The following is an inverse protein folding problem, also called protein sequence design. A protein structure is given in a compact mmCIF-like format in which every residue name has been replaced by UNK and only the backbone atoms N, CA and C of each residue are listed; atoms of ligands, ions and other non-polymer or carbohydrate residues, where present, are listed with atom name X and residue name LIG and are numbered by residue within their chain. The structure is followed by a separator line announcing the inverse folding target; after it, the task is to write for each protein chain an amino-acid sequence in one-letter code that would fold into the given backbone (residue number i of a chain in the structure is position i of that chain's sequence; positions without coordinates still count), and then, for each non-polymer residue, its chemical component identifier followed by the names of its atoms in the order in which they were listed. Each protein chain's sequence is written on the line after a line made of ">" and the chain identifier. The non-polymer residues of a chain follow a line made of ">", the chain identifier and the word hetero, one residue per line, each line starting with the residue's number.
data_IF_622657985554
#
_entry.id   IF_622657985554
#
_cell.length_a   1.000
_cell.length_b   1.000
_cell.length_c   1.000
_cell.angle_alpha   90.00
_cell.angle_beta   90.00
_cell.angle_gamma   90.00
#
_symmetry.space_group_name_H-M   'P 1'
#
loop_
_entity.id
_entity.type
_entity.pdbx_description
1 polymer ?
#
# COMPACT_ATOMS: atom_id res chain seq x y z
N UNK A 1 12.99 -43.40 0.12
CA UNK A 1 12.16 -42.85 -0.41
C UNK A 1 12.33 -41.19 0.15
N UNK A 2 12.43 -40.64 -2.13
CA UNK A 2 13.21 -39.96 -2.29
C UNK A 2 12.29 -38.62 -1.55
N UNK A 3 13.19 -37.44 -0.83
CA UNK A 3 12.96 -36.29 -0.50
C UNK A 3 11.98 -35.74 -1.26
N UNK A 4 11.16 -35.14 -1.12
CA UNK A 4 10.44 -33.95 -2.19
C UNK A 4 11.02 -33.27 -2.59
N UNK A 5 11.10 -32.53 -3.63
CA UNK A 5 11.74 -31.13 -4.65
C UNK A 5 11.29 -30.23 -3.44
N UNK A 6 12.36 -28.75 -3.05
CA UNK A 6 11.70 -27.78 -2.53
C UNK A 6 11.29 -27.33 -3.34
N UNK A 7 9.86 -26.38 -2.91
CA UNK A 7 9.44 -25.62 -3.81
C UNK A 7 9.80 -23.58 -3.94
N UNK A 8 9.68 -23.22 -4.35
CA UNK A 8 10.03 -21.94 -4.02
C UNK A 8 9.32 -20.75 -5.10
N UNK A 9 7.66 -20.91 -4.47
CA UNK A 9 6.48 -20.05 -4.78
C UNK A 9 7.10 -18.61 -4.26
N UNK A 10 6.62 -17.56 -5.10
CA UNK A 10 6.96 -16.26 -5.04
C UNK A 10 5.55 -15.63 -4.00
N UNK A 11 5.44 -15.10 -2.95
CA UNK A 11 4.10 -14.64 -2.06
C UNK A 11 3.48 -13.56 -3.33
N UNK A 12 1.99 -14.41 -2.98
CA UNK A 12 0.88 -13.61 -3.79
C UNK A 12 0.21 -12.51 -3.01
N UNK A 13 -0.10 -11.45 -3.69
CA UNK A 13 -0.55 -10.20 -2.98
C UNK A 13 -1.68 -9.47 -3.55
N UNK A 14 -3.27 -9.90 -2.87
CA UNK A 14 -4.02 -9.03 -3.49
C UNK A 14 -4.15 -7.77 -3.90
N UNK A 15 -4.54 -7.87 -5.48
CA UNK A 15 -4.35 -6.13 -5.98
C UNK A 15 -5.72 -5.28 -4.63
N UNK A 16 -4.91 -4.14 -5.13
CA UNK A 16 -6.04 -3.27 -4.72
C UNK A 16 -7.74 -3.30 -5.95
N UNK A 17 -8.70 -3.16 -5.00
CA UNK A 17 -10.24 -3.09 -5.79
C UNK A 17 -9.94 -1.93 -6.29
N UNK A 18 -10.47 -2.22 -7.88
CA UNK A 18 -10.63 -1.24 -8.99
C UNK A 18 -12.16 0.09 -8.27
N UNK A 19 -11.09 1.05 -8.71
CA UNK A 19 -12.36 2.22 -8.61
C UNK A 19 -13.78 2.21 -9.01
N UNK A 20 -13.48 1.96 -10.29
CA UNK A 20 -14.78 1.62 -11.27
C UNK A 20 -16.04 0.31 -10.69
N UNK A 21 -15.39 -0.31 -9.79
CA UNK A 21 -16.19 -1.44 -9.34
C UNK A 21 -17.16 -0.49 -8.35
N UNK A 22 -16.16 -0.03 -6.89
CA UNK A 22 -16.63 0.52 -6.29
C UNK A 22 -17.55 1.72 -6.77
N UNK A 23 -17.32 2.39 -8.22
CA UNK A 23 -18.36 3.42 -8.35
C UNK A 23 -19.20 2.72 -8.92
N UNK A 24 -19.52 1.72 -9.67
CA UNK A 24 -20.50 0.94 -10.06
C UNK A 24 -21.22 0.67 -9.09
N UNK A 25 -20.66 0.13 -7.94
CA UNK A 25 -21.55 -0.70 -6.44
C UNK A 25 -22.46 0.77 -6.60
N UNK A 26 -21.79 2.13 -5.97
CA UNK A 26 -22.45 3.22 -5.22
C UNK A 26 -23.69 3.65 -6.38
N UNK A 27 -23.48 3.63 -7.73
CA UNK A 27 -24.02 4.04 -8.64
C UNK A 27 -25.45 3.20 -8.65
N UNK A 28 -25.03 1.73 -8.40
CA UNK A 28 -26.50 1.05 -8.51
C UNK A 28 -26.87 1.32 -7.20
N UNK A 29 -26.58 0.98 -5.87
CA UNK A 29 -27.68 1.50 -4.78
C UNK A 29 -28.47 2.58 -4.62
N UNK A 30 -27.72 4.02 -5.31
CA UNK A 30 -28.19 5.22 -5.39
C UNK A 30 -29.71 4.97 -6.81
N UNK A 31 -29.85 3.80 -7.25
CA UNK A 31 -30.89 3.70 -8.11
C UNK A 31 -31.97 2.72 -7.19
N UNK A 32 -31.73 2.38 -6.24
CA UNK A 32 -32.32 1.32 -5.15
C UNK A 32 -32.21 -0.07 -5.53
N UNK A 33 -31.35 -0.76 -6.59
CA UNK A 33 -31.31 -1.55 -7.09
C UNK A 33 -30.04 -2.67 -6.28
N UNK A 34 -30.58 -3.24 -5.49
CA UNK A 34 -29.52 -4.51 -4.59
C UNK A 34 -28.74 -5.24 -5.70
N UNK A 35 -27.34 -4.70 -5.95
CA UNK A 35 -26.31 -5.68 -6.95
C UNK A 35 -25.66 -6.39 -5.81
N UNK A 36 -26.37 -8.11 -5.55
CA UNK A 36 -25.55 -8.98 -4.23
C UNK A 36 -24.22 -9.28 -4.98
N UNK A 37 -24.12 -9.45 -5.85
CA UNK A 37 -23.06 -10.12 -6.70
C UNK A 37 -21.70 -9.36 -6.29
N UNK A 38 -22.05 -7.38 -6.79
CA UNK A 38 -21.43 -6.77 -6.78
C UNK A 38 -20.69 -5.74 -5.21
N UNK A 39 -21.48 -6.30 -4.26
CA UNK A 39 -21.91 -5.91 -3.11
C UNK A 39 -20.58 -7.34 -2.88
N UNK A 40 -20.45 -8.45 -2.97
CA UNK A 40 -19.80 -9.44 -2.80
C UNK A 40 -18.25 -9.40 -3.38
N UNK A 41 -18.32 -9.24 -4.24
CA UNK A 41 -17.02 -9.08 -5.14
C UNK A 41 -16.10 -7.54 -4.80
N UNK A 42 -16.89 -6.67 -4.98
CA UNK A 42 -16.34 -5.94 -3.64
C UNK A 42 -15.71 -6.03 -2.10
N UNK A 43 -16.44 -6.44 -1.70
CA UNK A 43 -16.81 -6.98 -0.07
C UNK A 43 -15.18 -7.88 0.13
N UNK A 44 -15.27 -8.72 -0.53
CA UNK A 44 -14.49 -9.41 -0.76
C UNK A 44 -12.85 -9.37 -0.88
N UNK A 45 -13.05 -8.32 -2.20
CA UNK A 45 -11.60 -7.65 -2.92
C UNK A 45 -11.00 -7.14 -1.90
N UNK A 46 -12.14 -6.24 -0.75
CA UNK A 46 -11.45 -4.86 0.39
C UNK A 46 -10.83 -6.17 1.37
N UNK A 47 -11.68 -7.20 1.54
CA UNK A 47 -11.33 -8.32 2.66
C UNK A 47 -9.96 -9.01 2.93
N UNK A 48 -9.68 -9.68 1.32
CA UNK A 48 -8.87 -10.05 0.84
C UNK A 48 -7.10 -9.16 0.68
N UNK A 49 -7.60 -8.21 0.50
CA UNK A 49 -6.61 -7.13 0.42
C UNK A 49 -5.96 -6.30 1.56
N UNK A 50 -6.50 -6.67 2.74
CA UNK A 50 -6.76 -6.22 3.92
C UNK A 50 -6.00 -7.22 4.57
N UNK A 51 -6.59 -8.65 4.50
CA UNK A 51 -5.53 -9.47 5.10
C UNK A 51 -4.21 -9.53 4.13
N UNK A 52 -4.26 -9.47 2.60
CA UNK A 52 -2.54 -9.00 2.48
C UNK A 52 -1.84 -7.93 2.62
N UNK A 53 -2.26 -6.83 3.43
CA UNK A 53 -1.94 -5.66 4.21
C UNK A 53 -1.08 -6.40 5.78
N UNK A 54 -2.03 -6.77 6.57
CA UNK A 54 -1.65 -7.50 7.30
C UNK A 54 -0.37 -8.57 7.61
N UNK A 55 -1.16 -9.81 6.85
CA UNK A 55 0.34 -10.31 6.05
C UNK A 55 1.68 -9.92 6.02
N UNK A 56 1.89 -8.56 4.98
CA UNK A 56 2.93 -7.88 4.83
C UNK A 56 3.43 -7.41 6.40
N UNK A 57 2.70 -6.84 6.99
CA UNK A 57 3.23 -6.25 8.06
C UNK A 57 3.68 -7.19 9.05
N UNK A 58 3.16 -8.34 9.30
CA UNK A 58 3.90 -9.53 10.18
C UNK A 58 4.95 -9.81 9.22
N UNK A 59 5.34 -10.21 8.34
CA UNK A 59 6.37 -10.79 7.65
C UNK A 59 7.50 -9.41 7.84
N UNK A 60 6.97 -8.25 7.72
CA UNK A 60 7.57 -7.17 8.22
C UNK A 60 8.71 -6.89 9.54
N UNK A 61 7.85 -7.81 10.29
CA UNK A 61 8.00 -7.72 11.78
C UNK A 61 8.76 -8.72 12.54
N UNK A 62 9.16 -9.70 11.60
CA UNK A 62 10.14 -10.85 11.28
C UNK A 62 9.15 -12.54 11.31
N UNK A 63 7.94 -11.96 11.14
CA UNK A 63 6.70 -13.20 11.22
C UNK A 63 6.17 -13.61 9.47
N UNK A 64 6.90 -14.45 8.37
CA UNK A 64 6.92 -14.27 7.17
C UNK A 64 5.53 -15.40 7.32
N UNK A 65 4.60 -15.61 6.49
CA UNK A 65 3.54 -16.74 6.31
C UNK A 65 3.94 -17.25 4.64
N UNK A 66 4.07 -18.86 5.16
CA UNK A 66 4.37 -19.65 3.85
C UNK A 66 2.92 -19.33 2.47
N UNK A 67 3.46 -19.26 1.26
CA UNK A 67 2.42 -19.02 0.60
C UNK A 67 1.49 -20.27 0.09
N UNK A 68 1.92 -21.67 0.25
CA UNK A 68 1.31 -22.61 0.10
C UNK A 68 0.04 -23.23 0.95
N UNK A 69 0.96 -22.94 2.65
CA UNK A 69 -0.01 -23.65 3.23
C UNK A 69 -0.28 -22.66 4.98
N UNK A 70 -0.41 -21.20 4.35
CA UNK A 70 -0.39 -19.81 5.54
C UNK A 70 0.68 -20.16 6.99
N UNK A 71 1.42 -21.34 6.77
CA UNK A 71 2.08 -21.31 8.24
C UNK A 71 3.00 -20.50 8.62
N UNK A 72 2.81 -19.88 9.52
CA UNK A 72 4.09 -18.72 10.16
C UNK A 72 5.66 -19.19 10.24
N UNK A 73 6.33 -18.79 9.77
CA UNK A 73 7.75 -18.43 9.83
C UNK A 73 8.16 -17.56 9.82
N UNK A 74 9.06 -17.61 11.40
CA UNK A 74 9.81 -16.71 12.21
C UNK A 74 11.58 -16.33 11.28
N UNK A 75 11.65 -15.36 11.15
CA UNK A 75 12.83 -14.55 10.43
C UNK A 75 13.94 -13.32 11.48
N UNK A 76 15.22 -13.63 11.41
CA UNK A 76 15.84 -11.90 11.68
C UNK A 76 15.71 -10.98 10.57
N UNK A 77 15.10 -11.32 9.32
CA UNK A 77 15.35 -9.89 8.67
C UNK A 77 16.57 -9.92 7.77
N UNK A 78 17.39 -10.92 7.69
CA UNK A 78 18.60 -10.45 7.08
C UNK A 78 18.36 -10.94 5.91
N UNK A 79 18.81 -10.32 4.60
CA UNK A 79 18.05 -10.74 2.96
C UNK A 79 18.48 -12.32 2.72
N UNK A 80 19.72 -13.27 3.54
CA UNK A 80 19.90 -14.06 2.60
C UNK A 80 19.42 -15.04 3.57
N UNK A 81 18.67 -15.01 4.68
CA UNK A 81 17.79 -16.18 5.71
C UNK A 81 16.70 -16.55 4.94
N UNK A 82 17.23 -18.19 4.80
CA UNK A 82 16.11 -19.40 3.81
C UNK A 82 14.76 -19.26 5.20
N UNK A 83 14.03 -18.89 4.30
CA UNK A 83 12.56 -19.06 4.93
C UNK A 83 11.99 -20.90 4.57
N UNK A 84 12.20 -21.15 5.83
CA UNK A 84 11.92 -22.77 5.14
C UNK A 84 10.10 -23.31 5.93
N UNK A 85 9.73 -24.17 4.66
CA UNK A 85 7.97 -24.64 5.48
C UNK A 85 8.46 -25.87 5.92
N UNK A 86 8.34 -26.80 6.89
CA UNK A 86 8.30 -27.58 7.55
C UNK A 86 7.52 -28.51 6.78
N UNK A 87 6.30 -28.17 6.70
CA UNK A 87 4.74 -28.73 6.59
C UNK A 87 4.79 -29.02 4.67
N UNK A 88 5.19 -28.10 3.80
CA UNK A 88 5.10 -28.54 2.20
C UNK A 88 6.29 -28.20 1.88
N UNK A 89 7.45 -28.29 2.68
CA UNK A 89 8.90 -28.38 1.60
C UNK A 89 9.36 -26.61 1.10
N UNK A 90 8.48 -26.18 1.47
CA UNK A 90 8.68 -24.52 0.12
C UNK A 90 10.06 -24.16 1.23
N UNK A 91 10.89 -23.15 0.24
CA UNK A 91 11.78 -22.37 0.52
C UNK A 91 11.92 -21.20 -0.10
N UNK A 92 12.32 -20.21 0.55
CA UNK A 92 12.59 -18.86 -0.42
C UNK A 92 13.16 -18.23 0.73
N UNK A 93 14.71 -16.95 -0.14
CA UNK A 93 15.34 -16.39 0.86
C UNK A 93 14.07 -14.44 1.18
N UNK A 94 14.43 -14.52 2.05
CA UNK A 94 13.93 -13.26 2.85
C UNK A 94 14.05 -12.29 1.85
N UNK A 95 15.07 -11.84 0.88
CA UNK A 95 15.53 -11.20 -0.13
C UNK A 95 14.34 -11.00 -0.95
N UNK A 96 14.32 -12.67 -1.80
CA UNK A 96 13.21 -12.46 -2.81
C UNK A 96 11.46 -12.42 -2.05
N UNK A 97 11.66 -12.68 -0.77
CA UNK A 97 9.99 -12.39 -0.59
C UNK A 97 9.25 -11.06 -0.15
N UNK A 98 10.85 -10.25 0.45
CA UNK A 98 11.01 -9.05 0.64
C UNK A 98 10.47 -8.36 -0.51
N UNK A 99 11.19 -8.81 -1.77
CA UNK A 99 11.00 -8.18 -3.41
C UNK A 99 9.59 -8.05 -3.83
N UNK A 100 8.90 -9.83 -3.18
CA UNK A 100 7.62 -9.73 -3.85
C UNK A 100 6.70 -8.96 -3.27
N UNK A 101 6.80 -8.38 -1.83
CA UNK A 101 5.93 -7.27 -1.38
C UNK A 101 6.25 -5.88 -1.71
N UNK A 102 7.73 -5.71 -2.02
CA UNK A 102 7.60 -4.44 -2.34
C UNK A 102 7.17 -3.41 -3.54
N UNK A 103 6.64 -2.07 -3.23
CA UNK A 103 5.96 -1.49 -4.39
C UNK A 103 4.44 -2.15 -4.31
N UNK A 104 3.89 -2.35 -3.69
CA UNK A 104 2.71 -3.03 -3.48
C UNK A 104 1.47 -2.50 -2.84
N UNK A 105 1.88 -1.50 -2.49
CA UNK A 105 1.26 -0.42 -1.52
C UNK A 105 0.36 -1.30 -0.12
N UNK A 106 1.24 -1.98 0.96
CA UNK A 106 0.91 -2.67 1.90
C UNK A 106 1.41 -2.34 3.31
N UNK A 107 0.88 -1.21 3.63
CA UNK A 107 1.53 -0.22 4.80
C UNK A 107 0.44 -0.12 5.31
N UNK A 108 -1.15 -0.13 5.17
CA UNK A 108 -1.92 0.09 6.23
C UNK A 108 -1.75 1.38 7.04
N UNK A 109 -1.22 2.67 6.14
CA UNK A 109 -1.00 4.28 6.67
C UNK A 109 -2.58 4.50 7.78
N UNK A 110 -2.21 4.45 9.01
CA UNK A 110 -3.39 5.40 9.99
C UNK A 110 -5.04 4.93 9.83
N UNK A 111 -5.18 3.34 9.32
CA UNK A 111 -6.18 2.92 9.09
C UNK A 111 -6.78 1.35 9.68
N UNK A 112 -5.20 1.00 11.11
CA UNK A 112 -5.33 -0.21 11.35
C UNK A 112 -5.99 -1.20 11.81
N UNK A 113 -6.88 0.12 12.67
CA UNK A 113 -7.82 -0.34 14.15
C UNK A 113 -8.93 -0.74 12.66
N UNK A 114 -9.63 0.28 11.84
CA UNK A 114 -10.79 0.01 11.01
C UNK A 114 -10.94 -1.02 10.18
N UNK A 115 -9.34 -1.35 9.37
CA UNK A 115 -9.31 -2.48 8.84
C UNK A 115 -9.62 -3.76 9.54
N UNK A 116 -8.83 -3.95 10.85
CA UNK A 116 -9.62 -5.09 11.80
C UNK A 116 -10.46 -5.14 12.24
N UNK A 117 -11.48 -4.49 12.19
CA UNK A 117 -13.06 -4.15 12.29
C UNK A 117 -13.78 -4.61 11.29
N UNK A 118 -13.53 -4.54 10.02
CA UNK A 118 -13.75 -5.05 8.82
C UNK A 118 -13.85 -6.15 8.84
N UNK A 119 -12.39 -6.81 8.79
CA UNK A 119 -12.17 -8.14 8.98
C UNK A 119 -12.75 -8.91 9.68
N UNK A 120 -13.21 -8.44 10.71
CA UNK A 120 -14.46 -9.01 11.71
C UNK A 120 -15.08 -9.06 11.77
N UNK A 121 -15.91 -7.91 11.10
CA UNK A 121 -17.58 -8.03 11.08
C UNK A 121 -18.04 -8.45 9.06
N UNK A 122 -16.82 -8.41 8.77
CA UNK A 122 -17.28 -8.96 6.95
C UNK A 122 -17.64 -9.88 7.11
N UNK A 123 -16.86 -10.72 7.57
CA UNK A 123 -17.06 -12.66 7.79
C UNK A 123 -18.16 -13.02 8.39
N UNK A 124 -19.10 -12.25 9.51
CA UNK A 124 -20.04 -12.57 10.16
C UNK A 124 -21.53 -11.53 9.32
N UNK A 125 -21.41 -10.85 8.57
CA UNK A 125 -22.01 -10.16 7.80
C UNK A 125 -22.98 -11.37 6.71
N UNK A 126 -24.19 -11.58 6.85
CA UNK A 126 -24.72 -12.42 6.01
C UNK A 126 -26.18 -12.05 5.14
N UNK A 127 -25.99 -10.50 5.12
CA UNK A 127 -27.64 -9.77 4.29
C UNK A 127 -26.22 -8.78 3.33
N UNK A 128 -26.73 -8.84 2.03
CA UNK A 128 -26.11 -7.52 1.14
C UNK A 128 -26.19 -5.98 1.58
N UNK A 129 -27.32 -5.95 2.41
CA UNK A 129 -27.38 -4.58 3.10
C UNK A 129 -25.92 -4.79 4.40
N UNK A 130 -26.09 -6.16 5.42
CA UNK A 130 -24.62 -5.35 6.63
C UNK A 130 -23.66 -5.56 5.39
N UNK A 131 -23.91 -6.53 4.58
CA UNK A 131 -22.22 -6.31 3.68
C UNK A 131 -21.90 -4.52 2.77
N UNK A 132 -23.07 -4.01 2.32
CA UNK A 132 -23.03 -2.77 2.25
C UNK A 132 -22.75 -1.87 3.26
N UNK A 133 -23.44 -1.77 4.42
CA UNK A 133 -22.86 -0.90 5.17
C UNK A 133 -21.54 -0.67 5.70
N UNK A 134 -20.92 -2.11 6.09
CA UNK A 134 -19.33 -2.25 6.27
C UNK A 134 -18.42 -2.07 5.22
N UNK A 135 -18.88 -1.89 3.60
CA UNK A 135 -18.12 -1.47 2.54
C UNK A 135 -18.33 -0.14 2.72
N UNK A 136 -19.23 0.68 3.14
CA UNK A 136 -19.35 2.29 3.20
C UNK A 136 -18.70 2.79 3.99
N UNK A 137 -18.68 1.76 5.24
CA UNK A 137 -18.37 2.39 6.39
C UNK A 137 -16.80 2.47 6.77
N UNK A 138 -16.29 1.69 5.84
CA UNK A 138 -14.80 1.47 5.47
C UNK A 138 -14.51 2.16 4.52
N UNK A 139 -15.51 2.83 3.62
CA UNK A 139 -14.80 3.83 2.40
C UNK A 139 -15.16 5.53 2.80
N UNK A 140 -15.69 5.22 3.86
CA UNK A 140 -15.95 6.80 4.56
C UNK A 140 -15.31 7.10 5.29
N UNK A 141 -14.90 6.25 6.43
CA UNK A 141 -13.31 6.55 7.38
C UNK A 141 -12.36 7.38 6.86
N UNK A 142 -11.65 7.35 5.57
CA UNK A 142 -11.01 7.57 5.10
C UNK A 142 -10.77 9.50 4.95
N UNK A 143 -12.17 9.71 5.19
CA UNK A 143 -12.41 11.41 5.75
C UNK A 143 -11.84 11.68 6.94
N UNK A 144 -11.93 11.06 8.18
CA UNK A 144 -11.17 10.51 9.36
C UNK A 144 -9.58 10.57 9.34
N UNK A 145 -8.76 10.24 8.48
CA UNK A 145 -7.13 9.85 8.60
C UNK A 145 -6.49 10.85 8.62
N UNK A 146 -7.11 12.05 8.05
CA UNK A 146 -6.04 13.17 7.47
C UNK A 146 -6.53 14.12 8.37
N UNK A 147 -6.93 13.63 10.26
CA UNK A 147 -7.14 14.28 11.40
C UNK A 147 -5.74 14.68 11.87
N UNK A 148 -4.91 13.58 11.92
CA UNK A 148 -3.79 13.16 12.67
C UNK A 148 -2.24 13.60 11.86
N UNK A 149 -2.10 14.06 10.84
CA UNK A 149 -1.29 14.82 9.90
C UNK A 149 -0.65 13.82 8.73
N UNK A 150 -1.11 14.61 7.70
CA UNK A 150 -0.04 14.84 6.44
C UNK A 150 0.43 13.82 5.68
N UNK A 151 0.40 12.24 6.45
CA UNK A 151 0.93 10.96 5.83
C UNK A 151 -0.54 10.81 4.78
N UNK A 152 0.35 9.71 3.94
CA UNK A 152 -0.34 8.99 2.93
C UNK A 152 -1.97 8.09 2.99
N UNK A 153 -2.97 8.68 1.99
CA UNK A 153 -4.11 7.69 2.79
C UNK A 153 -3.84 6.60 2.81
N UNK A 154 -4.56 5.91 3.83
CA UNK A 154 -4.60 4.37 3.48
C UNK A 154 -5.28 3.85 2.44
N UNK A 155 -6.37 5.04 2.09
CA UNK A 155 -7.43 4.32 0.81
C UNK A 155 -6.55 3.89 -0.69
N UNK A 156 -5.27 4.70 -0.16
CA UNK A 156 -4.58 3.99 -1.10
C UNK A 156 -3.47 2.86 -1.10
N UNK A 157 -3.89 2.22 -0.04
CA UNK A 157 -3.68 0.61 -0.11
C UNK A 157 -4.62 0.17 -0.68
N UNK A 158 -6.19 0.50 -0.23
CA UNK A 158 -7.04 -0.35 -0.91
C UNK A 158 -7.31 -0.27 -2.11
N UNK A 159 -7.65 0.80 -2.41
CA UNK A 159 -8.36 1.48 -3.96
C UNK A 159 -7.18 1.76 -4.95
N UNK A 160 -7.35 1.26 -6.24
CA UNK A 160 -6.65 1.44 -7.64
C UNK A 160 -6.89 2.56 -7.94
N UNK A 161 -5.74 3.38 -8.52
CA UNK A 161 -5.08 4.48 -8.91
C UNK A 161 -4.27 5.28 -8.46
N UNK A 162 -4.59 6.65 -8.90
CA UNK A 162 -3.00 7.81 -8.29
C UNK A 162 -4.15 8.30 -6.77
N UNK A 163 -3.10 8.24 -5.87
CA UNK A 163 -3.21 9.23 -4.80
C UNK A 163 -4.21 10.42 -5.05
N UNK A 164 -4.10 11.14 -6.08
CA UNK A 164 -5.19 12.33 -6.34
C UNK A 164 -6.34 11.63 -6.83
N UNK A 165 -6.39 11.06 -8.17
CA UNK A 165 -7.46 10.32 -8.56
C UNK A 165 -8.12 9.55 -7.46
N UNK A 166 -7.64 8.70 -6.44
CA UNK A 166 -8.54 8.34 -5.19
C UNK A 166 -8.59 9.02 -4.16
N UNK A 167 -8.27 10.26 -4.09
CA UNK A 167 -8.61 11.40 -2.92
C UNK A 167 -10.41 12.30 -4.00
N UNK A 168 -9.67 12.35 -5.48
CA UNK A 168 -11.18 13.06 -5.68
C UNK A 168 -12.43 12.27 -6.05
N UNK A 169 -11.76 10.87 -6.49
CA UNK A 169 -13.01 9.86 -6.10
C UNK A 169 -13.81 10.03 -4.95
N UNK A 170 -12.90 9.60 -3.75
CA UNK A 170 -14.20 9.32 -2.40
C UNK A 170 -14.36 10.69 -2.44
N UNK A 171 -14.00 12.27 -2.76
CA UNK A 171 -14.77 13.29 -2.77
C UNK A 171 -15.59 13.45 -3.31
N UNK A 172 -16.13 12.94 -4.33
CA UNK A 172 -17.31 12.39 -5.45
C UNK A 172 -18.60 11.98 -4.79
N UNK A 173 -17.96 10.80 -3.83
CA UNK A 173 -19.06 9.99 -3.45
C UNK A 173 -19.60 10.36 -2.00
N UNK A 174 -18.53 11.20 -1.28
CA UNK A 174 -18.86 12.00 -0.08
C UNK A 174 -19.87 13.05 -0.30
N UNK A 175 -19.83 13.94 -1.30
CA UNK A 175 -19.86 15.13 -1.63
C UNK A 175 -21.28 15.17 -3.04
N UNK A 176 -22.14 15.18 -2.42
CA UNK A 176 -24.01 15.09 -3.50
C UNK A 176 -23.98 16.61 -4.16
N UNK A 177 -24.49 17.30 -4.83
CA UNK A 177 -25.57 17.88 -5.25
C UNK A 177 -26.89 18.19 -4.04
N UNK A 178 -26.84 17.90 -3.04
CA UNK A 178 -27.79 17.57 -2.06
C UNK A 178 -27.11 17.87 -0.55
N UNK A 179 -25.76 17.79 -0.55
CA UNK A 179 -24.91 17.76 0.72
C UNK A 179 -25.55 19.26 1.18
N UNK A 180 -25.25 19.36 2.58
CA UNK A 180 -25.91 20.56 3.18
C UNK A 180 -24.80 21.30 3.72
N UNK A 181 -25.21 22.50 3.86
CA UNK A 181 -24.00 23.77 4.19
C UNK A 181 -23.07 23.37 4.96
N UNK A 182 -22.76 22.43 6.25
CA UNK A 182 -22.07 22.15 7.14
C UNK A 182 -21.18 21.06 6.47
N UNK A 183 -22.18 20.30 6.12
CA UNK A 183 -21.51 19.36 5.05
C UNK A 183 -20.29 19.96 3.80
N UNK A 184 -20.48 20.06 3.26
CA UNK A 184 -19.49 20.99 2.35
C UNK A 184 -18.59 22.10 2.96
N UNK A 185 -19.24 22.87 3.77
CA UNK A 185 -18.37 23.26 4.80
C UNK A 185 -16.85 22.29 5.33
N UNK A 186 -17.36 21.37 6.10
CA UNK A 186 -16.29 20.17 6.38
C UNK A 186 -15.11 19.99 4.83
N UNK A 187 -16.40 19.89 3.90
CA UNK A 187 -15.57 19.76 2.88
C UNK A 187 -14.43 20.35 2.41
N UNK A 188 -14.91 22.00 2.59
CA UNK A 188 -13.77 22.96 2.24
C UNK A 188 -12.75 22.57 3.03
N UNK A 189 -12.68 22.66 4.54
CA UNK A 189 -11.89 22.13 5.39
C UNK A 189 -10.90 21.51 5.20
N UNK A 190 -11.32 19.96 4.66
CA UNK A 190 -10.63 18.47 3.93
C UNK A 190 -10.12 18.65 2.90
N UNK A 191 -10.53 19.61 2.19
CA UNK A 191 -10.01 19.80 0.69
C UNK A 191 -8.25 21.39 0.75
N UNK A 192 -8.29 21.97 2.18
CA UNK A 192 -7.18 22.59 2.14
C UNK A 192 -6.53 21.66 3.03
N UNK A 193 -7.00 20.42 4.10
CA UNK A 193 -5.74 19.65 4.60
C UNK A 193 -5.01 18.83 3.40
N UNK A 194 -6.12 18.51 2.04
CA UNK A 194 -5.03 17.55 1.44
C UNK A 194 -4.64 18.60 0.73
N UNK A 195 -4.65 19.94 0.35
CA UNK A 195 -3.70 20.84 -0.39
C UNK A 195 -2.85 20.87 0.19
N UNK A 196 -2.33 21.13 1.53
CA UNK A 196 -1.60 21.46 2.45
C UNK A 196 -0.58 19.96 2.35
N UNK A 197 -1.24 18.53 2.46
CA UNK A 197 -0.49 17.09 2.35
C UNK A 197 0.20 17.53 0.83
N UNK A 198 -0.32 18.12 0.00
CA UNK A 198 0.44 17.75 -1.42
C UNK A 198 1.72 18.51 -2.10
N UNK A 199 1.39 20.18 -0.34
CA UNK A 199 2.58 20.59 -0.92
C UNK A 199 3.59 20.56 -0.33
N UNK A 200 3.44 20.00 0.95
CA UNK A 200 4.57 19.53 1.87
C UNK A 200 5.13 18.14 1.17
N UNK A 201 4.68 17.05 0.60
CA UNK A 201 5.10 16.28 -0.64
C UNK A 201 5.90 16.65 -1.25
N UNK A 202 5.07 17.76 -2.25
CA UNK A 202 6.66 18.41 -3.41
C UNK A 202 7.04 18.91 -2.85
N UNK A 203 7.52 19.41 -1.75
CA UNK A 203 8.36 20.53 -1.31
C UNK A 203 9.60 19.14 -1.01
N UNK A 204 9.39 18.36 0.10
CA UNK A 204 9.94 17.42 0.42
C UNK A 204 10.59 16.28 -0.47
N UNK A 205 9.74 16.25 -2.22
CA UNK A 205 10.22 15.27 -2.83
C UNK A 205 11.59 16.29 -3.61
N UNK A 206 11.44 17.74 -3.80
CA UNK A 206 12.05 18.24 -4.47
C UNK A 206 13.91 18.19 -3.39
N UNK A 207 13.01 18.42 -2.22
CA UNK A 207 14.78 18.57 -0.95
C UNK A 207 15.63 17.15 -1.23
N UNK A 208 14.53 16.12 -1.65
CA UNK A 208 15.22 14.63 -1.83
C UNK A 208 16.23 14.67 -3.59
N UNK A 209 15.48 15.51 -4.17
CA UNK A 209 16.12 15.58 -5.51
C UNK A 209 17.31 16.21 -5.33
N UNK A 210 17.35 17.08 -4.81
CA UNK A 210 18.18 18.10 -4.22
C UNK A 210 19.53 17.57 -4.26
N UNK A 211 19.57 16.48 -2.96
CA UNK A 211 19.83 15.92 -2.23
C UNK A 211 20.71 14.96 -3.12
N UNK A 212 19.94 14.64 -4.07
CA UNK A 212 20.94 13.21 -4.68
C UNK A 212 21.60 14.28 -5.66
N UNK A 213 21.36 14.96 -6.32
CA UNK A 213 21.91 16.04 -7.19
C UNK A 213 23.23 16.27 -6.85
N UNK A 214 23.26 16.69 -5.58
CA UNK A 214 24.44 16.92 -4.64
C UNK A 214 25.20 16.03 -4.97
N UNK A 215 24.93 14.49 -3.89
CA UNK A 215 26.01 13.55 -4.01
C UNK A 215 25.72 12.82 -5.03
N UNK A 216 25.53 12.93 -6.42
CA UNK A 216 25.96 12.79 -7.91
C UNK A 216 26.92 13.73 -8.05
N UNK A 217 26.72 15.20 -7.77
CA UNK A 217 28.08 15.45 -8.21
C UNK A 217 29.24 15.91 -7.41
N UNK A 218 28.88 15.48 -6.16
CA UNK A 218 30.11 15.31 -4.93
C UNK A 218 30.97 14.19 -5.82
N UNK A 219 30.42 12.66 -5.68
CA UNK A 219 31.04 11.73 -6.92
C UNK A 219 31.54 11.63 -7.92
N UNK A 220 31.14 12.79 -8.54
CA UNK A 220 31.74 13.38 -9.90
C UNK A 220 32.94 14.12 -9.91
N UNK A 221 33.18 14.72 -9.43
CA UNK A 221 34.03 15.60 -8.49
C UNK A 221 35.28 14.87 -8.36
N UNK A 222 35.01 14.02 -7.08
CA UNK A 222 36.21 12.75 -6.63
C UNK A 222 36.60 11.81 -7.51
N UNK A 223 35.66 11.62 -8.80
CA UNK A 223 35.92 10.81 -10.02
C UNK A 223 37.13 11.36 -11.00
N UNK A 224 36.88 12.74 -11.25
CA UNK A 224 37.80 13.86 -11.70
C UNK A 224 38.92 13.65 -10.91
N UNK A 225 38.89 14.69 -9.65
CA UNK A 225 40.30 14.56 -8.69
C UNK A 225 41.33 13.12 -8.91
N UNK A 226 40.44 12.01 -8.89
CA UNK A 226 41.42 10.98 -8.96
C UNK A 226 42.06 10.93 -10.31
N UNK A 227 41.15 11.03 -11.13
CA UNK A 227 41.87 10.82 -12.75
C UNK A 227 42.96 11.61 -12.89
N UNK A 228 42.78 13.23 -12.25
CA UNK A 228 43.77 13.93 -12.54
C UNK A 228 45.42 13.64 -11.78
N UNK A 229 44.91 12.91 -10.88
CA UNK A 229 46.22 12.75 -9.65
C UNK A 229 46.91 11.13 -10.14
N UNK A 230 46.41 10.24 -10.91
CA UNK A 230 46.45 9.34 -11.88
C UNK A 230 47.19 9.98 -12.86
N UNK A 231 46.86 10.79 -13.93
CA UNK A 231 47.44 11.05 -14.98
C UNK A 231 48.51 12.19 -14.58
N UNK A 232 48.87 13.03 -13.75
CA UNK A 232 49.85 13.45 -13.31
C UNK A 232 50.73 12.77 -12.53
N UNK A 233 50.49 11.50 -11.85
CA UNK A 233 51.72 10.59 -11.76
C UNK A 233 52.27 9.67 -12.90
N UNK A 234 51.51 9.53 -13.70
CA UNK A 234 52.03 9.16 -15.64
C UNK A 234 53.01 9.47 -15.86
N UNK A 235 52.66 11.02 -15.67
CA UNK A 235 53.65 12.33 -16.31
C UNK A 235 54.93 12.16 -15.56
N UNK A 236 54.74 12.24 -14.65
CA UNK A 236 56.00 12.33 -13.31
C UNK A 236 57.17 11.16 -13.65
N UNK A 237 56.38 9.65 -13.96
CA UNK A 237 56.87 8.46 -14.27
C UNK A 237 57.86 8.38 -15.50
N UNK A 238 57.64 9.67 -16.55
CA UNK A 238 58.14 9.86 -17.57
C UNK A 238 58.76 10.68 -18.05
N UNK A 239 59.63 11.35 -17.17
CA UNK A 239 60.07 12.29 -17.16
C UNK A 239 61.69 11.96 -16.14
#
# INVERSE_FOLDING_TARGET
>A
MSNPKPRHDRPTWASRVPREKIARLYATDAQGIVDDELIEDVGIGLFARIESIFKAREASAGRARCPLCDRQIDHDGMKDTILRCESCNWELTWGEYHKAKQGKHLAASGLTVFLQEFLQKYQTARSPKEKMVLIDTLIHRYHWELEGGLTRPGATDLIGGRQHEVIDFLNKLSYGEKSSPEILANRAEWIQKVKKSQQHRKTKREERQKKKEERERKKNLKRKVRQQMLAQRDKSSKS
#
